data_IF_304194672253
#
_entry.id   IF_304194672253
#
_cell.length_a   1.000
_cell.length_b   1.000
_cell.length_c   1.000
_cell.angle_alpha   90.00
_cell.angle_beta   90.00
_cell.angle_gamma   90.00
#
_symmetry.space_group_name_H-M   'P 1'
#
loop_
_entity.id
_entity.type
_entity.pdbx_description
1 polymer ?
#
# COMPACT_ATOMS: atom_id res chain seq x y z
N UNK A 1 3.74 9.82 -5.92
CA UNK A 1 4.24 8.94 -5.54
C UNK A 1 6.04 8.93 -6.04
N UNK A 2 6.27 8.15 -7.41
CA UNK A 2 7.68 7.37 -8.20
C UNK A 2 8.08 8.82 -8.49
N UNK A 3 7.40 10.07 -8.67
CA UNK A 3 8.00 11.28 -9.16
C UNK A 3 7.87 12.34 -8.02
N UNK A 4 8.45 11.85 -6.57
CA UNK A 4 8.55 12.21 -5.50
C UNK A 4 7.30 13.17 -5.20
N UNK A 5 6.02 13.29 -5.55
CA UNK A 5 4.74 13.74 -4.80
C UNK A 5 4.54 12.92 -3.34
N UNK A 6 4.50 13.66 -2.69
CA UNK A 6 3.91 13.09 -1.31
C UNK A 6 2.75 12.59 -1.37
N UNK A 7 1.64 11.47 -1.13
CA UNK A 7 0.73 10.84 -1.43
C UNK A 7 -0.37 12.16 0.13
N UNK A 8 -1.43 12.42 -0.49
CA UNK A 8 -1.90 12.58 0.57
C UNK A 8 -3.38 12.28 0.29
N UNK A 9 -4.31 11.16 1.20
CA UNK A 9 -5.04 10.51 0.88
C UNK A 9 -6.19 10.25 2.12
N UNK A 10 -6.95 10.25 1.83
CA UNK A 10 -8.29 9.86 2.54
C UNK A 10 -7.77 8.46 3.35
N UNK A 11 -8.02 8.47 5.00
CA UNK A 11 -8.25 7.51 6.02
C UNK A 11 -8.88 6.20 5.32
N UNK A 12 -8.96 5.81 4.23
CA UNK A 12 -10.10 4.75 3.98
C UNK A 12 -9.01 3.35 3.98
N UNK A 13 -9.77 2.17 3.90
CA UNK A 13 -8.95 0.97 3.58
C UNK A 13 -7.55 0.75 2.69
N UNK A 14 -7.91 0.82 1.32
CA UNK A 14 -7.27 1.13 0.41
C UNK A 14 -5.54 2.20 0.95
N UNK A 15 -6.01 3.02 0.71
CA UNK A 15 -4.79 4.20 1.27
C UNK A 15 -3.87 3.56 2.16
N UNK A 16 -4.84 3.24 3.50
CA UNK A 16 -4.02 2.80 5.11
C UNK A 16 -3.09 1.76 4.60
N UNK A 17 -3.64 0.73 3.96
CA UNK A 17 -3.24 -0.81 3.24
C UNK A 17 -1.58 -0.95 2.54
N UNK A 18 -2.12 0.02 1.61
CA UNK A 18 -1.00 0.05 0.75
C UNK A 18 -0.32 1.11 -0.13
N UNK A 19 -1.15 2.37 -0.06
CA UNK A 19 -0.23 3.28 -0.49
C UNK A 19 0.73 4.27 0.53
N UNK A 20 0.44 4.55 1.64
CA UNK A 20 0.60 5.28 2.77
C UNK A 20 0.88 4.29 3.99
N UNK A 21 1.93 3.80 3.68
CA UNK A 21 2.38 2.63 4.61
C UNK A 21 3.98 2.88 5.15
N UNK A 22 3.98 3.23 6.71
CA UNK A 22 5.66 3.92 7.21
C UNK A 22 6.70 2.71 6.65
N UNK A 23 8.22 3.33 6.45
CA UNK A 23 8.94 2.74 6.27
C UNK A 23 9.97 2.14 7.28
N UNK A 24 10.26 0.88 7.66
CA UNK A 24 10.61 0.38 8.76
C UNK A 24 11.63 -0.32 8.58
N UNK A 25 13.02 -0.09 8.99
CA UNK A 25 14.59 -0.74 8.72
C UNK A 25 14.53 -0.72 7.12
N UNK A 26 14.40 0.20 6.35
CA UNK A 26 14.38 -0.04 4.88
C UNK A 26 13.67 -0.50 4.10
N UNK A 27 12.12 -1.03 4.86
CA UNK A 27 11.21 -1.79 3.89
C UNK A 27 9.75 -1.31 4.49
N UNK A 28 8.86 -1.23 3.32
CA UNK A 28 7.50 -0.40 3.45
C UNK A 28 7.02 -1.71 4.11
N UNK A 29 5.93 -1.07 5.53
CA UNK A 29 5.56 -2.12 5.76
C UNK A 29 4.24 -2.55 5.30
N UNK A 30 3.89 -4.01 5.65
CA UNK A 30 2.54 -4.73 5.12
C UNK A 30 1.67 -4.84 6.39
N UNK A 31 0.22 -4.87 5.47
CA UNK A 31 -0.82 -4.97 6.43
C UNK A 31 -0.59 -5.27 7.72
N UNK A 32 -0.69 -6.55 7.94
CA UNK A 32 -0.10 -7.18 9.20
C UNK A 32 0.76 -6.57 10.55
N UNK A 33 1.82 -5.81 9.87
CA UNK A 33 2.90 -5.04 10.92
C UNK A 33 2.11 -4.26 11.60
N UNK A 34 1.41 -3.27 10.49
CA UNK A 34 0.90 -2.08 10.42
C UNK A 34 0.09 -2.20 11.66
N UNK A 35 -1.34 -3.75 11.80
CA UNK A 35 -1.32 -3.48 13.20
C UNK A 35 -0.73 -3.98 14.52
N UNK A 36 0.68 -4.04 14.62
CA UNK A 36 1.55 -4.23 15.54
C UNK A 36 1.90 -3.26 16.08
N UNK A 37 2.13 -2.14 15.15
CA UNK A 37 3.00 -1.03 15.58
C UNK A 37 2.38 0.11 16.28
N UNK A 38 3.00 0.22 17.65
CA UNK A 38 2.05 1.41 18.43
C UNK A 38 1.78 2.75 18.17
N UNK A 39 3.65 3.22 17.44
CA UNK A 39 3.69 4.82 17.20
C UNK A 39 4.45 4.36 16.25
N UNK A 40 3.92 5.27 15.23
CA UNK A 40 5.02 5.68 14.19
C UNK A 40 5.76 7.16 14.10
N UNK A 41 6.92 7.04 13.68
CA UNK A 41 7.79 8.36 14.00
C UNK A 41 7.48 8.89 13.01
N UNK A 42 7.88 10.53 12.88
CA UNK A 42 7.71 11.29 11.57
C UNK A 42 8.93 11.24 10.26
N UNK A 43 9.67 10.65 10.76
CA UNK A 43 10.87 10.20 9.58
C UNK A 43 10.69 8.79 8.98
N UNK A 44 9.32 7.78 9.61
CA UNK A 44 9.22 6.30 9.27
C UNK A 44 7.83 6.97 7.88
N UNK A 45 7.04 8.24 7.95
CA UNK A 45 5.64 8.67 7.42
C UNK A 45 6.53 8.76 5.63
N UNK A 46 5.35 7.92 4.94
CA UNK A 46 5.36 7.62 3.48
C UNK A 46 4.49 9.01 2.73
N UNK A 47 3.63 9.68 3.67
CA UNK A 47 2.75 10.88 3.36
C UNK A 47 1.35 10.76 4.62
N UNK A 48 0.50 11.67 4.34
CA UNK A 48 -0.34 11.82 5.12
C UNK A 48 -1.53 11.42 5.07
N UNK A 49 -2.52 11.49 5.89
CA UNK A 49 -4.03 10.74 6.04
C UNK A 49 -4.87 12.25 6.30
N UNK A 50 -5.91 11.93 5.83
CA UNK A 50 -7.41 13.03 6.84
C UNK A 50 -8.22 12.25 6.46
N UNK A 51 -9.24 12.57 7.58
CA UNK A 51 -10.63 11.93 7.45
C UNK A 51 -11.57 12.79 6.72
N UNK A 52 -12.92 12.35 6.56
CA UNK A 52 -14.10 12.83 6.22
C UNK A 52 -15.10 12.23 6.53
N UNK A 53 -16.19 13.39 7.63
CA UNK A 53 -17.73 12.70 8.03
C UNK A 53 -18.12 11.97 6.78
N UNK A 54 -18.40 12.21 5.76
CA UNK A 54 -18.88 12.15 4.72
C UNK A 54 -18.75 10.20 4.59
N UNK A 55 -17.82 9.84 4.79
CA UNK A 55 -17.06 8.30 4.27
C UNK A 55 -17.48 6.90 5.04
N UNK A 56 -18.37 6.53 4.11
CA UNK A 56 -19.41 5.33 4.43
C UNK A 56 -18.40 4.73 5.77
N UNK A 57 -17.30 4.68 5.95
CA UNK A 57 -16.44 4.23 6.68
C UNK A 57 -16.00 4.60 8.24
N UNK A 58 -16.60 6.03 8.25
CA UNK A 58 -16.33 6.77 9.05
C UNK A 58 -16.87 6.21 10.63
N UNK A 59 -16.39 5.83 11.42
CA UNK A 59 -16.46 4.89 12.73
C UNK A 59 -17.02 5.81 13.73
N UNK A 60 -16.67 7.16 13.60
CA UNK A 60 -17.08 8.15 14.13
C UNK A 60 -16.61 8.18 15.62
N UNK A 61 -15.52 7.06 16.03
CA UNK A 61 -15.09 6.73 17.44
C UNK A 61 -13.90 6.99 17.89
N UNK A 62 -13.15 7.21 16.74
CA UNK A 62 -11.62 6.97 16.93
C UNK A 62 -10.89 8.31 16.10
N UNK A 63 -10.53 9.48 17.19
CA UNK A 63 -9.51 10.26 16.54
C UNK A 63 -8.33 10.25 16.21
N UNK A 64 -7.93 8.75 15.15
CA UNK A 64 -6.47 8.58 15.16
C UNK A 64 -6.52 9.92 13.97
N UNK A 65 -6.95 10.56 13.27
CA UNK A 65 -6.54 11.15 11.84
C UNK A 65 -7.38 12.13 11.68
N UNK A 66 -6.40 13.34 11.71
CA UNK A 66 -6.96 15.16 11.53
C UNK A 66 -8.39 15.35 10.08
N UNK A 67 -8.98 16.38 10.32
CA UNK A 67 -9.79 16.41 8.67
C UNK A 67 -8.71 17.09 7.65
N UNK A 68 -8.99 16.77 6.50
CA UNK A 68 -8.67 17.60 5.10
C UNK A 68 -7.66 18.80 5.63
N UNK A 69 -8.98 20.19 6.31
CA UNK A 69 -8.06 21.11 6.40
C UNK A 69 -7.35 21.08 7.64
N UNK A 70 -7.04 20.29 8.52
CA UNK A 70 -6.32 20.37 9.86
C UNK A 70 -4.50 19.88 9.11
N UNK A 71 -5.13 18.72 7.91
CA UNK A 71 -4.05 18.27 7.46
C UNK A 71 -3.56 18.64 6.17
N UNK A 72 -3.90 19.88 5.68
CA UNK A 72 -3.34 20.55 4.93
C UNK A 72 -2.37 21.67 5.56
N UNK A 73 -2.56 22.66 6.80
CA UNK A 73 -2.22 23.04 7.82
C UNK A 73 -1.16 22.61 8.21
N UNK A 74 -1.20 20.79 8.71
CA UNK A 74 0.10 21.01 9.16
C UNK A 74 1.37 20.37 7.73
N UNK A 75 0.94 20.03 6.55
CA UNK A 75 1.77 19.65 5.61
C UNK A 75 2.15 21.11 5.00
N UNK A 76 1.84 22.15 5.01
CA UNK A 76 2.60 23.56 5.21
C UNK A 76 3.26 23.90 6.16
N UNK A 77 3.05 23.59 7.99
CA UNK A 77 3.99 23.60 8.47
C UNK A 77 5.31 22.54 8.62
N UNK A 78 5.32 21.53 8.17
CA UNK A 78 6.36 20.70 7.85
C UNK A 78 7.45 21.33 7.42
N UNK A 79 8.35 21.25 7.71
CA UNK A 79 9.91 21.79 7.64
C UNK A 79 10.68 20.42 6.27
N UNK A 80 11.32 21.73 5.68
CA UNK A 80 11.70 21.14 4.05
C UNK A 80 12.83 19.42 4.47
N UNK A 81 13.21 19.40 5.07
CA UNK A 81 13.67 18.16 5.58
C UNK A 81 12.73 17.05 6.42
N UNK A 82 11.54 17.31 6.71
CA UNK A 82 10.71 16.37 6.96
C UNK A 82 10.17 16.40 5.68
N UNK A 83 9.85 17.16 4.63
CA UNK A 83 9.37 17.57 3.38
C UNK A 83 10.09 15.82 2.78
N UNK A 84 11.02 16.12 2.66
CA UNK A 84 12.09 15.58 1.96
C UNK A 84 12.36 13.63 2.40
N UNK A 85 12.49 13.85 3.43
CA UNK A 85 12.51 12.40 3.78
C UNK A 85 10.84 11.79 3.90
N UNK A 86 9.75 12.64 3.98
CA UNK A 86 8.70 11.72 3.47
C UNK A 86 8.65 11.44 2.00
N UNK A 87 9.01 12.15 0.77
CA UNK A 87 9.12 12.04 -0.29
C UNK A 87 9.96 10.68 -0.23
N UNK A 88 11.30 10.79 -0.11
CA UNK A 88 11.46 9.45 -0.18
C UNK A 88 11.40 8.38 0.19
N UNK A 89 10.36 8.03 1.17
CA UNK A 89 9.87 7.26 1.69
C UNK A 89 8.62 6.84 0.73
N UNK A 90 7.84 7.53 0.29
CA UNK A 90 6.98 7.69 -0.71
C UNK A 90 7.80 6.91 -2.16
N UNK A 91 8.68 7.28 -2.71
CA UNK A 91 9.04 6.71 -3.76
C UNK A 91 9.86 5.31 -3.01
N UNK A 92 10.07 5.22 -2.26
CA UNK A 92 10.66 3.65 -1.85
C UNK A 92 9.26 2.57 -1.83
N UNK A 93 8.19 3.19 -0.75
CA UNK A 93 6.69 2.23 -0.84
C UNK A 93 6.76 1.85 -2.28
N UNK A 94 6.15 3.10 -3.56
CA UNK A 94 5.59 3.20 -4.61
C UNK A 94 6.69 1.99 -5.38
N UNK A 95 8.08 1.49 -5.33
CA UNK A 95 8.98 1.56 -5.73
C UNK A 95 8.62 -0.04 -5.86
N UNK A 96 9.03 -0.93 -4.17
CA UNK A 96 8.63 -2.11 -3.77
C UNK A 96 6.99 -2.38 -3.26
N UNK A 97 6.16 -1.83 -3.91
CA UNK A 97 5.12 -2.51 -3.63
C UNK A 97 4.21 -2.54 -5.47
N UNK A 98 4.93 -1.17 -5.79
CA UNK A 98 3.86 -0.72 -7.58
C UNK A 98 4.98 -1.12 -8.55
N UNK A 99 5.87 -1.31 -8.03
CA UNK A 99 7.49 -0.65 -9.30
C UNK A 99 7.04 -2.04 -10.17
N UNK A 100 7.56 -1.61 -11.65
CA UNK A 100 8.26 -3.12 -12.59
C UNK A 100 8.31 -4.39 -11.58
N UNK A 101 9.21 -4.48 -11.07
CA UNK A 101 9.67 -5.61 -10.61
C UNK A 101 9.10 -6.22 -9.49
N UNK A 102 8.05 -5.47 -8.70
CA UNK A 102 7.36 -6.05 -7.55
C UNK A 102 6.02 -6.51 -9.11
N UNK A 103 5.63 -5.79 -9.86
CA UNK A 103 4.61 -6.34 -10.50
C UNK A 103 4.93 -7.83 -11.41
N UNK A 104 6.10 -7.59 -11.96
CA UNK A 104 6.73 -8.51 -12.63
C UNK A 104 6.74 -10.44 -11.67
N UNK A 105 7.57 -9.79 -10.69
CA UNK A 105 7.40 -10.90 -9.85
C UNK A 105 6.12 -11.46 -9.11
N UNK A 106 5.04 -10.59 -8.88
CA UNK A 106 3.85 -11.35 -8.57
C UNK A 106 2.78 -12.17 -9.57
N UNK A 107 3.21 -11.63 -10.77
CA UNK A 107 2.34 -11.38 -12.23
C UNK A 107 3.28 -13.29 -12.25
N UNK A 108 4.44 -13.38 -12.72
CA UNK A 108 5.21 -14.37 -12.51
C UNK A 108 4.68 -15.63 -12.10
N UNK A 109 4.58 -15.53 -10.18
CA UNK A 109 4.38 -16.11 -9.67
C UNK A 109 2.40 -16.72 -9.67
N UNK A 110 1.70 -15.62 -10.14
CA UNK A 110 0.35 -15.83 -10.55
C UNK A 110 0.08 -16.83 -11.57
N UNK A 111 1.14 -16.48 -12.57
CA UNK A 111 0.75 -17.93 -13.89
C UNK A 111 1.62 -18.97 -14.04
N UNK A 112 2.79 -18.84 -13.04
CA UNK A 112 3.03 -20.15 -12.22
C UNK A 112 2.27 -21.16 -12.28
N UNK A 113 1.37 -20.24 -11.42
CA UNK A 113 0.25 -21.35 -10.20
C UNK A 113 -0.95 -21.38 -11.13
N UNK A 114 -0.82 -21.00 -11.99
CA UNK A 114 -2.11 -20.86 -13.13
C UNK A 114 -1.65 -22.22 -13.74
N UNK A 115 -0.67 -22.41 -14.42
CA UNK A 115 0.14 -23.69 -15.26
C UNK A 115 -0.21 -24.62 -14.33
N UNK A 116 0.37 -24.42 -13.27
CA UNK A 116 0.28 -26.06 -12.45
C UNK A 116 -0.60 -26.64 -12.25
N UNK A 117 -2.10 -25.73 -11.73
CA UNK A 117 -3.38 -26.03 -11.81
C UNK A 117 -3.56 -26.18 -12.85
N UNK A 118 -4.13 -26.01 -13.84
CA UNK A 118 -4.12 -26.26 -14.90
C UNK A 118 -3.54 -27.70 -15.87
N UNK A 119 -1.67 -28.10 -15.51
CA UNK A 119 -1.73 -29.39 -15.32
C UNK A 119 -2.37 -30.33 -14.52
N UNK A 120 -2.12 -29.97 -13.35
CA UNK A 120 -3.24 -31.31 -12.61
C UNK A 120 -4.44 -30.94 -13.06
N UNK A 121 -5.60 -30.32 -13.45
CA UNK A 121 -6.94 -30.58 -13.87
C UNK A 121 -6.97 -31.36 -15.24
N UNK A 122 -5.50 -30.81 -16.53
CA UNK A 122 -5.54 -32.00 -17.52
C UNK A 122 -5.48 -33.31 -17.03
N UNK A 123 -4.36 -33.35 -16.19
CA UNK A 123 -3.94 -34.88 -16.15
C UNK A 123 -5.15 -35.71 -15.34
N UNK A 124 -6.13 -35.16 -14.06
CA UNK A 124 -7.07 -35.58 -13.76
C UNK A 124 -8.14 -35.68 -14.49
N UNK A 125 -8.53 -35.38 -15.34
CA UNK A 125 -9.60 -35.66 -16.69
C UNK A 125 -8.58 -36.82 -17.22
N UNK A 126 -8.76 -38.00 -16.95
CA UNK A 126 -8.88 -39.08 -17.35
C UNK A 126 -8.91 -39.24 -18.82
N UNK A 127 -8.60 -40.25 -19.81
CA UNK A 127 -8.77 -40.24 -21.22
C UNK A 127 -9.54 -39.53 -21.84
N UNK A 128 -9.50 -38.39 -21.75
CA UNK A 128 -10.99 -37.78 -23.30
C UNK A 128 -10.56 -38.22 -24.46
N UNK A 129 -11.52 -39.49 -24.91
CA UNK A 129 -11.61 -39.92 -25.65
C UNK A 129 -11.25 -38.86 -27.42
N UNK A 130 -10.66 -38.84 -28.09
CA UNK A 130 -10.43 -37.85 -29.23
C UNK A 130 -11.46 -39.00 -30.24
N UNK A 131 -13.04 -37.68 -30.25
CA UNK A 131 -13.50 -37.76 -31.62
C UNK A 131 -12.93 -37.46 -32.75
N UNK A 132 -12.71 -38.51 -33.53
CA UNK A 132 -11.88 -38.27 -34.97
C UNK A 132 -13.24 -37.57 -35.91
#
# INVERSE_FOLDING_TARGET
MLNGAIPLSHASAGPLNDIVVPVINGKATNRKQLSSIVKIESYQRSGLFFRDETDPDYKGTISAYPTLTEMLVSATEMSEVGKQTMRENAIHVAREKFGRGAFSAKWNKSISKALFIERVRRSNRGKVEQLY
#
